data_IF_073886229803
#
_entry.id   IF_073886229803
#
_cell.length_a   1.000
_cell.length_b   1.000
_cell.length_c   1.000
_cell.angle_alpha   90.00
_cell.angle_beta   90.00
_cell.angle_gamma   90.00
#
_symmetry.space_group_name_H-M   'P 1'
#
loop_
_entity.id
_entity.type
_entity.pdbx_description
1 polymer ?
#
# COMPACT_ATOMS: atom_id res chain seq x y z
N UNK A 1 30.95 40.97 -20.40
CA UNK A 1 29.63 41.37 -19.88
C UNK A 1 28.46 39.47 -20.82
N UNK A 2 28.87 38.64 -21.22
CA UNK A 2 28.25 37.53 -21.95
C UNK A 2 28.62 36.62 -20.65
N UNK A 3 29.61 36.30 -19.77
CA UNK A 3 30.30 35.74 -19.08
C UNK A 3 29.09 35.31 -17.61
N UNK A 4 28.80 36.46 -17.32
CA UNK A 4 28.04 36.92 -16.41
C UNK A 4 26.47 36.61 -15.97
N UNK A 5 25.89 36.50 -17.45
CA UNK A 5 24.78 35.86 -17.45
C UNK A 5 24.48 34.41 -17.92
N UNK A 6 25.53 33.95 -17.90
CA UNK A 6 25.39 32.37 -18.08
C UNK A 6 25.61 31.49 -16.48
N UNK A 7 26.05 32.62 -15.88
CA UNK A 7 26.65 31.92 -13.91
C UNK A 7 24.89 32.14 -13.64
N UNK A 8 23.99 33.04 -13.41
CA UNK A 8 22.49 33.45 -13.30
C UNK A 8 21.84 32.27 -13.64
N UNK A 9 21.84 32.11 -15.36
CA UNK A 9 20.86 31.02 -15.88
C UNK A 9 21.09 29.42 -15.03
N UNK A 10 22.19 29.16 -14.72
CA UNK A 10 22.85 28.00 -13.97
C UNK A 10 22.44 28.08 -12.60
N UNK A 11 21.91 29.57 -12.22
CA UNK A 11 21.25 28.82 -10.84
C UNK A 11 19.79 28.62 -10.65
N UNK A 12 18.93 28.81 -11.65
CA UNK A 12 18.01 28.75 -12.31
C UNK A 12 17.34 27.53 -11.98
N UNK A 13 17.97 26.55 -12.45
CA UNK A 13 17.94 25.21 -13.33
C UNK A 13 18.23 23.86 -11.78
N UNK A 14 18.29 24.77 -10.41
CA UNK A 14 18.75 23.80 -9.34
C UNK A 14 17.33 23.98 -8.11
N UNK A 15 16.29 24.31 -8.28
CA UNK A 15 14.78 24.64 -7.61
C UNK A 15 14.55 23.19 -8.16
N UNK A 16 15.32 21.65 -8.07
CA UNK A 16 14.32 20.32 -8.33
C UNK A 16 13.68 20.31 -7.08
N UNK A 17 12.75 20.44 -6.26
CA UNK A 17 11.82 20.11 -5.03
C UNK A 17 11.77 18.79 -5.25
N UNK A 18 12.89 18.03 -4.57
CA UNK A 18 12.97 16.79 -4.39
C UNK A 18 11.85 16.33 -3.15
N UNK A 19 10.58 16.03 -3.94
CA UNK A 19 9.59 15.08 -2.92
C UNK A 19 9.71 14.37 -2.39
N UNK A 20 9.80 13.90 -1.43
CA UNK A 20 10.42 12.39 -1.11
C UNK A 20 8.57 11.49 -1.27
N UNK A 21 8.87 10.68 -2.29
CA UNK A 21 7.80 10.04 -2.45
C UNK A 21 7.45 9.00 -1.13
N UNK A 22 5.77 9.07 -0.69
CA UNK A 22 5.30 8.36 -0.16
C UNK A 22 5.77 7.09 -0.36
N UNK A 23 5.65 6.05 1.00
CA UNK A 23 6.28 4.61 0.75
C UNK A 23 4.61 3.97 0.18
N UNK A 24 4.39 3.13 -0.52
CA UNK A 24 3.53 2.39 -0.86
C UNK A 24 2.45 2.16 0.10
N UNK A 25 3.19 1.34 1.35
CA UNK A 25 2.45 1.32 2.68
C UNK A 25 1.68 2.80 3.22
N UNK A 26 2.19 3.63 2.88
CA UNK A 26 1.74 5.25 3.45
C UNK A 26 0.44 5.48 2.37
N UNK A 27 0.42 5.14 1.04
CA UNK A 27 0.08 5.34 -0.38
C UNK A 27 -1.44 4.64 0.06
N UNK A 28 -1.58 3.37 0.52
CA UNK A 28 -2.41 2.02 0.89
C UNK A 28 -3.42 2.91 1.99
N UNK A 29 -2.13 3.43 3.27
CA UNK A 29 -3.20 3.74 4.43
C UNK A 29 -3.66 4.84 4.36
N UNK A 30 -3.67 5.79 3.23
CA UNK A 30 -4.44 7.26 2.71
C UNK A 30 -5.92 6.45 2.09
N UNK A 31 -5.84 5.36 1.40
CA UNK A 31 -6.65 4.80 0.90
C UNK A 31 -7.94 4.01 2.12
N UNK A 32 -7.03 3.48 2.99
CA UNK A 32 -8.19 3.00 4.07
C UNK A 32 -8.81 4.03 4.75
N UNK A 33 -8.02 5.18 5.17
CA UNK A 33 -8.45 6.16 5.79
C UNK A 33 -9.33 7.38 5.08
N UNK A 34 -9.42 7.70 3.34
CA UNK A 34 -10.58 7.37 2.84
C UNK A 34 -12.01 6.86 2.58
N UNK A 35 -11.80 5.42 2.82
CA UNK A 35 -12.51 4.38 2.64
C UNK A 35 -13.19 4.65 4.39
N UNK A 36 -12.56 5.06 5.21
CA UNK A 36 -13.29 5.24 6.30
C UNK A 36 -14.27 6.80 6.39
N UNK A 37 -13.52 7.63 5.82
CA UNK A 37 -14.11 9.07 5.60
C UNK A 37 -15.48 8.86 4.85
N UNK A 38 -15.50 7.94 3.80
CA UNK A 38 -16.67 7.60 2.84
C UNK A 38 -17.91 6.83 3.69
N UNK A 39 -17.50 5.90 4.79
CA UNK A 39 -18.37 5.43 5.38
C UNK A 39 -18.93 6.05 6.38
N UNK A 40 -20.22 5.00 7.03
CA UNK A 40 -21.00 4.99 8.50
C UNK A 40 -19.64 5.49 9.80
N UNK A 41 -20.31 6.42 10.75
CA UNK A 41 -19.87 6.06 11.97
C UNK A 41 -20.15 4.89 12.62
N UNK A 42 -19.04 3.66 12.23
CA UNK A 42 -18.86 2.45 12.65
C UNK A 42 -17.38 2.36 13.83
N UNK A 43 -16.95 2.71 14.73
CA UNK A 43 -16.00 2.30 15.59
C UNK A 43 -15.15 1.45 15.25
N UNK A 44 -16.39 0.75 15.64
CA UNK A 44 -15.33 -1.35 15.74
C UNK A 44 -15.72 -1.65 14.96
N UNK A 45 -16.46 -1.39 13.58
CA UNK A 45 -15.78 -1.67 12.33
C UNK A 45 -15.05 -1.49 11.59
N UNK A 46 -14.18 0.03 11.80
CA UNK A 46 -13.87 0.96 11.15
C UNK A 46 -11.98 0.38 12.11
N UNK A 47 -11.82 0.43 13.54
CA UNK A 47 -10.93 -0.19 14.13
C UNK A 47 -10.53 -1.83 13.67
N UNK A 48 -11.09 -2.69 13.14
CA UNK A 48 -11.14 -3.61 13.01
C UNK A 48 -10.43 -3.76 11.50
N UNK A 49 -11.17 -2.62 10.57
CA UNK A 49 -10.67 -2.59 9.43
C UNK A 49 -8.93 -2.30 9.20
N UNK A 50 -8.46 -0.97 9.84
CA UNK A 50 -7.77 -0.42 10.30
C UNK A 50 -6.24 -1.38 10.88
N UNK A 51 -6.63 -2.57 11.69
CA UNK A 51 -6.09 -3.64 12.55
C UNK A 51 -5.49 -4.70 11.19
N UNK A 52 -6.77 -5.03 10.37
CA UNK A 52 -6.02 -5.99 9.53
C UNK A 52 -5.97 -5.56 8.10
N UNK A 53 -5.65 -4.23 7.85
CA UNK A 53 -4.80 -3.49 6.21
C UNK A 53 -3.39 -3.50 7.26
N UNK A 54 -3.33 -2.79 8.39
CA UNK A 54 -1.64 -2.99 9.42
C UNK A 54 -1.22 -4.30 9.34
N UNK A 55 -1.97 -5.34 9.75
CA UNK A 55 -1.66 -6.86 9.53
C UNK A 55 -1.09 -6.92 8.29
N UNK A 56 -2.08 -6.95 7.29
CA UNK A 56 -2.06 -7.55 6.10
C UNK A 56 -0.52 -7.23 5.30
N UNK A 57 -0.83 -5.23 5.44
CA UNK A 57 0.95 -5.08 4.84
C UNK A 57 1.91 -5.35 6.09
N UNK A 58 2.31 -5.47 7.04
CA UNK A 58 2.90 -6.16 7.68
C UNK A 58 3.66 -7.56 7.14
N UNK A 59 2.70 -8.71 7.49
CA UNK A 59 3.14 -9.72 6.81
C UNK A 59 3.14 -9.96 5.13
N UNK A 60 2.69 -9.56 4.87
CA UNK A 60 3.05 -9.18 3.02
C UNK A 60 4.59 -8.59 2.89
N UNK A 61 4.63 -7.79 3.88
CA UNK A 61 6.70 -6.83 4.04
C UNK A 61 7.58 -7.73 4.77
N UNK A 62 6.59 -8.78 5.78
CA UNK A 62 7.86 -9.97 6.42
C UNK A 62 7.79 -11.23 5.70
N UNK A 63 7.34 -11.20 5.02
CA UNK A 63 6.96 -12.77 3.78
C UNK A 63 8.57 -12.56 3.03
N UNK A 64 8.83 -11.57 2.49
CA UNK A 64 10.33 -11.14 1.98
C UNK A 64 11.32 -10.79 3.00
N UNK A 65 10.95 -10.25 4.30
CA UNK A 65 12.41 -9.60 5.02
C UNK A 65 12.90 -11.18 5.20
N UNK A 66 14.24 -11.17 5.06
CA UNK A 66 15.11 -11.66 6.27
C UNK A 66 15.29 -11.65 7.97
N UNK A 67 14.31 -10.36 8.53
CA UNK A 67 13.90 -10.29 10.14
C UNK A 67 12.61 -9.81 10.01
N UNK A 68 11.53 -9.82 9.08
CA UNK A 68 10.60 -10.19 9.75
C UNK A 68 9.77 -11.14 10.30
N UNK A 69 9.25 -11.14 11.76
CA UNK A 69 8.37 -12.41 11.74
C UNK A 69 6.85 -12.22 11.82
N UNK A 70 6.14 -12.52 10.91
CA UNK A 70 4.79 -12.68 10.68
C UNK A 70 3.78 -12.85 11.59
N UNK A 71 2.72 -12.64 12.22
CA UNK A 71 1.72 -12.22 12.74
C UNK A 71 0.81 -13.50 12.66
N UNK A 72 0.54 -13.71 10.86
CA UNK A 72 -0.74 -14.69 10.45
C UNK A 72 0.17 -15.61 9.78
N UNK A 73 0.41 -15.11 8.72
CA UNK A 73 1.50 -16.26 7.78
C UNK A 73 1.79 -17.06 8.70
N UNK A 74 2.27 -18.44 8.37
CA UNK A 74 2.48 -19.69 8.37
C UNK A 74 2.03 -19.59 10.50
N UNK A 75 1.28 -18.87 10.73
CA UNK A 75 0.85 -19.24 12.62
C UNK A 75 -0.57 -19.52 12.57
N UNK A 76 -0.54 -20.13 14.05
CA UNK A 76 -2.31 -20.72 14.25
C UNK A 76 -2.60 -19.36 15.30
N UNK A 77 -3.24 -18.33 14.92
CA UNK A 77 -3.69 -17.27 15.84
C UNK A 77 -5.26 -17.38 16.07
N UNK A 78 -5.61 -17.41 17.41
CA UNK A 78 -7.32 -17.65 17.98
C UNK A 78 -7.73 -18.50 17.08
N UNK A 79 -7.15 -19.83 16.83
CA UNK A 79 -8.08 -20.98 16.09
C UNK A 79 -7.32 -20.69 14.45
N UNK A 80 -7.35 -20.17 14.30
CA UNK A 80 -7.37 -20.02 12.81
C UNK A 80 -5.76 -20.22 12.35
N UNK A 81 -5.49 -21.57 11.99
CA UNK A 81 -4.10 -21.58 11.02
C UNK A 81 -3.61 -21.15 9.71
N UNK A 82 -2.86 -19.78 9.22
CA UNK A 82 -3.07 -19.40 8.12
C UNK A 82 -1.50 -20.56 7.63
N UNK A 83 -2.11 -21.59 6.70
CA UNK A 83 -0.34 -22.30 5.98
C UNK A 83 0.48 -21.10 4.94
N UNK A 84 1.80 -21.16 5.62
CA UNK A 84 2.57 -20.32 4.75
C UNK A 84 4.16 -21.15 4.53
N UNK A 85 4.77 -21.52 3.64
CA UNK A 85 5.78 -22.46 2.88
C UNK A 85 6.55 -21.42 2.74
N UNK A 86 6.79 -20.20 3.04
CA UNK A 86 7.42 -19.04 2.27
C UNK A 86 7.02 -18.17 0.61
N UNK A 87 7.71 -17.47 0.17
CA UNK A 87 7.57 -17.15 -0.97
C UNK A 87 9.22 -17.66 -1.55
N UNK A 88 8.41 -17.36 -3.02
CA UNK A 88 10.18 -17.89 -4.11
C UNK A 88 11.25 -16.45 -3.83
N UNK A 89 12.33 -16.77 -3.89
CA UNK A 89 13.45 -15.75 -3.79
C UNK A 89 13.30 -14.49 -4.81
N UNK A 90 12.77 -13.13 -4.22
CA UNK A 90 12.46 -12.37 -5.49
C UNK A 90 13.83 -11.58 -5.68
N UNK A 91 13.69 -11.32 -7.57
CA UNK A 91 15.43 -10.19 -7.84
C UNK A 91 15.27 -8.97 -7.11
N UNK A 92 14.12 -8.57 -6.74
CA UNK A 92 13.90 -7.57 -5.95
C UNK A 92 13.04 -7.55 -4.62
N UNK A 93 13.91 -7.78 -3.78
CA UNK A 93 12.32 -7.69 -2.59
C UNK A 93 12.16 -6.82 -1.99
N UNK A 94 12.10 -5.60 -2.51
CA UNK A 94 11.43 -4.01 -2.57
C UNK A 94 10.27 -4.19 -3.19
N UNK A 95 10.03 -4.39 -4.40
CA UNK A 95 9.22 -4.32 -5.38
C UNK A 95 8.38 -5.67 -5.14
N UNK A 96 8.72 -6.33 -4.95
CA UNK A 96 7.81 -7.78 -4.11
C UNK A 96 7.20 -7.85 -3.00
N UNK A 97 7.71 -6.55 -1.74
CA UNK A 97 7.26 -6.35 -0.74
C UNK A 97 6.04 -5.26 -1.45
N UNK A 98 6.18 -4.32 -1.75
CA UNK A 98 5.34 -3.23 -2.63
C UNK A 98 4.27 -4.09 -3.34
N UNK A 99 4.36 -4.81 -4.08
CA UNK A 99 3.17 -5.76 -5.20
C UNK A 99 2.38 -6.45 -3.98
N UNK A 100 2.83 -7.39 -3.13
CA UNK A 100 2.23 -7.81 -1.96
C UNK A 100 1.84 -6.82 -1.20
N UNK A 101 2.39 -6.44 -0.15
CA UNK A 101 1.00 -5.10 0.31
C UNK A 101 -0.10 -4.15 -0.67
N UNK A 102 0.07 -4.07 -1.86
CA UNK A 102 -0.57 -3.34 -2.90
C UNK A 102 -1.97 -4.45 -3.02
N UNK A 103 -1.38 -5.66 -3.84
CA UNK A 103 -2.99 -6.55 -3.73
C UNK A 103 -3.36 -7.01 -2.45
N UNK A 104 -2.93 -7.22 -1.18
CA UNK A 104 -3.31 -7.71 0.21
C UNK A 104 -4.15 -6.97 0.45
N UNK A 105 -3.73 -5.11 0.37
CA UNK A 105 -4.77 -4.39 1.19
C UNK A 105 -6.09 -3.61 0.26
N UNK A 106 -5.75 -3.35 -1.42
CA UNK A 106 -6.71 -3.30 -2.44
C UNK A 106 -7.32 -4.67 -2.35
N UNK A 107 -7.39 -5.80 -1.94
CA UNK A 107 -8.65 -6.74 -1.64
C UNK A 107 -9.32 -6.69 -0.59
N UNK A 108 -8.71 -6.16 0.61
CA UNK A 108 -9.40 -6.13 1.53
C UNK A 108 -10.58 -4.72 1.59
N UNK A 109 -10.21 -3.60 0.93
CA UNK A 109 -10.33 -2.66 0.49
C UNK A 109 -11.97 -2.79 -0.38
N UNK A 110 -11.82 -3.40 -1.29
CA UNK A 110 -12.97 -4.09 -2.06
C UNK A 110 -13.50 -4.92 -1.15
N UNK A 111 -13.30 -5.82 -0.71
CA UNK A 111 -14.32 -6.53 0.41
C UNK A 111 -14.89 -5.59 1.26
N UNK A 112 -14.52 -4.80 1.97
CA UNK A 112 -14.74 -4.58 3.64
C UNK A 112 -15.63 -3.58 3.59
N UNK A 113 -15.72 -2.63 2.14
CA UNK A 113 -15.91 -1.21 1.90
C UNK A 113 -17.38 -1.69 0.80
N UNK A 114 -17.43 -2.67 0.21
CA UNK A 114 -18.54 -3.09 -0.88
C UNK A 114 -19.84 -2.49 -0.63
N UNK A 115 -20.01 -2.83 0.61
CA UNK A 115 -21.43 -2.12 1.05
C UNK A 115 -21.68 -1.09 1.88
N UNK A 116 -20.07 0.34 1.66
CA UNK A 116 -20.32 1.50 2.49
C UNK A 116 -20.74 2.54 1.48
N UNK A 117 -21.45 3.63 2.02
CA UNK A 117 -22.08 4.79 1.07
C UNK A 117 -21.24 5.26 0.28
N UNK A 118 -19.76 4.81 0.27
CA UNK A 118 -18.95 5.90 -0.49
C UNK A 118 -18.32 4.73 -1.60
N UNK A 119 -18.19 3.32 -1.38
CA UNK A 119 -17.51 2.56 -2.14
C UNK A 119 -17.36 2.43 -3.36
N UNK A 120 -18.05 3.55 -4.71
CA UNK A 120 -17.96 3.74 -5.52
C UNK A 120 -16.63 4.40 -6.06
N UNK A 121 -16.61 5.92 -5.15
CA UNK A 121 -15.56 6.67 -5.35
C UNK A 121 -14.05 5.93 -4.49
N UNK A 122 -14.10 5.15 -3.28
CA UNK A 122 -13.08 4.73 -2.77
C UNK A 122 -12.33 3.51 -4.06
N UNK A 123 -13.28 2.49 -5.10
CA UNK A 123 -13.19 1.78 -5.82
C UNK A 123 -12.66 2.81 -6.89
N UNK A 124 -13.32 3.63 -7.58
CA UNK A 124 -12.33 4.29 -8.17
C UNK A 124 -10.89 4.90 -8.33
N UNK A 125 -10.76 5.10 -6.83
CA UNK A 125 -9.25 5.93 -6.29
C UNK A 125 -8.14 4.68 -6.57
N UNK A 126 -8.68 3.48 -5.53
CA UNK A 126 -7.43 2.28 -5.28
C UNK A 126 -7.47 1.69 -6.85
N UNK A 127 -8.48 1.37 -7.71
CA UNK A 127 -7.88 1.49 -8.77
C UNK A 127 -6.98 2.25 -9.88
N UNK A 128 -7.15 3.36 -9.73
CA UNK A 128 -6.13 4.79 -9.96
C UNK A 128 -4.54 4.21 -9.70
N UNK A 129 -4.22 4.10 -8.27
CA UNK A 129 -3.46 3.65 -7.53
C UNK A 129 -2.61 2.33 -7.45
N UNK A 130 -3.51 1.52 -8.05
CA UNK A 130 -2.91 0.55 -8.77
C UNK A 130 -2.49 0.18 -9.89
N UNK A 131 -3.11 0.86 -10.98
CA UNK A 131 -2.90 1.43 -12.13
C UNK A 131 -1.66 2.47 -12.06
N UNK A 132 -1.48 3.13 -11.34
CA UNK A 132 -0.33 4.39 -11.02
C UNK A 132 1.22 3.50 -10.35
N UNK A 133 0.97 2.62 -9.88
CA UNK A 133 1.59 1.52 -9.10
C UNK A 133 2.01 0.68 -10.64
N UNK A 134 1.02 0.31 -11.66
CA UNK A 134 1.38 -0.64 -12.83
C UNK A 134 0.85 -1.85 -12.54
N UNK A 135 0.21 -1.99 -11.54
CA UNK A 135 -0.08 -3.53 -11.38
C UNK A 135 -1.27 -3.85 -11.81
N UNK A 136 -1.67 -5.04 -12.70
CA UNK A 136 -3.15 -5.38 -12.98
C UNK A 136 -3.91 -6.35 -11.69
N UNK A 137 -4.52 -5.75 -11.50
CA UNK A 137 -5.60 -5.89 -10.74
C UNK A 137 -6.52 -7.42 -10.85
N UNK A 138 -6.39 -7.94 -12.25
CA UNK A 138 -6.81 -9.07 -12.65
C UNK A 138 -6.09 -10.12 -12.12
N UNK A 139 -4.72 -9.81 -11.61
CA UNK A 139 -3.71 -10.84 -11.21
C UNK A 139 -4.44 -11.68 -9.74
N UNK A 140 -4.38 -12.85 -9.44
CA UNK A 140 -4.88 -13.55 -8.50
C UNK A 140 -3.81 -14.46 -8.05
N UNK A 141 -2.60 -14.58 -8.60
CA UNK A 141 -1.43 -15.50 -8.25
C UNK A 141 -0.83 -15.25 -6.98
#
# INVERSE_FOLDING_TARGET
MKKAISLHLLFLVLNITLSAQYSVARLWNEEVLDGIRGDLARPTVHARNLFHTSLAMYDAWAAYSETGDTYLLGKTVHGFTCPFTGTPVPQDVKAAQEEAISFAVYRILRHRFADSPGWRDLFYEIDLLMDSLGYDRGNVS
#
